data_IF_277694733234
#
_entry.id   IF_277694733234
#
_cell.length_a   1.000
_cell.length_b   1.000
_cell.length_c   1.000
_cell.angle_alpha   90.00
_cell.angle_beta   90.00
_cell.angle_gamma   90.00
#
_symmetry.space_group_name_H-M   'P 1'
#
loop_
_entity.id
_entity.type
_entity.pdbx_description
1 polymer ?
#
# COMPACT_ATOMS: atom_id res chain seq x y z
N UNK A 1 14.14 -3.81 7.67
CA UNK A 1 15.17 -2.88 7.55
C UNK A 1 16.34 -4.02 7.25
N UNK A 2 17.46 -3.14 6.69
CA UNK A 2 18.42 -4.35 6.06
C UNK A 2 20.02 -3.15 6.49
N UNK A 3 20.57 -3.79 7.43
CA UNK A 3 21.89 -2.82 7.87
C UNK A 3 23.25 -3.16 6.89
N UNK A 4 23.85 -1.91 6.54
CA UNK A 4 24.98 -2.47 5.55
C UNK A 4 26.60 -1.87 6.41
N UNK A 5 27.03 -2.17 5.80
CA UNK A 5 28.50 -1.77 6.19
C UNK A 5 29.68 -1.04 4.80
N UNK A 6 29.87 0.32 4.86
CA UNK A 6 30.81 1.20 3.72
C UNK A 6 32.15 1.28 4.27
N UNK A 7 32.93 0.62 3.61
CA UNK A 7 34.51 0.48 3.97
C UNK A 7 35.12 1.92 2.89
N UNK A 8 36.35 2.62 3.81
CA UNK A 8 37.08 3.48 3.43
C UNK A 8 38.23 3.20 3.09
N UNK A 9 38.51 3.01 1.88
CA UNK A 9 39.86 2.29 1.58
C UNK A 9 40.41 3.03 0.55
N UNK A 10 39.78 3.80 -0.25
CA UNK A 10 40.28 4.85 -1.70
C UNK A 10 39.31 6.10 -1.58
N UNK A 11 38.47 6.19 -0.72
CA UNK A 11 37.12 6.92 -0.94
C UNK A 11 36.02 5.52 0.12
N UNK A 12 34.89 6.47 -0.29
CA UNK A 12 33.90 5.11 0.55
C UNK A 12 33.66 4.66 -0.72
N UNK A 13 33.57 2.94 -0.09
CA UNK A 13 32.81 2.13 -1.85
C UNK A 13 31.54 2.36 -1.31
N UNK A 14 31.13 1.05 -2.18
CA UNK A 14 29.91 0.56 -2.38
C UNK A 14 29.47 -0.03 -0.86
N UNK A 15 27.94 0.04 -0.62
CA UNK A 15 28.02 -0.59 0.67
C UNK A 15 27.58 -1.51 0.42
N UNK A 16 27.93 -2.58 1.44
CA UNK A 16 28.09 -4.16 1.54
C UNK A 16 26.78 -4.32 2.53
N UNK A 17 25.85 -5.22 2.07
CA UNK A 17 25.03 -5.69 2.99
C UNK A 17 25.31 -6.97 3.59
N UNK A 18 24.88 -6.26 5.44
CA UNK A 18 25.08 -7.27 6.09
C UNK A 18 23.46 -8.46 6.04
N UNK A 19 24.03 -9.25 6.68
CA UNK A 19 23.21 -10.94 7.07
C UNK A 19 22.49 -10.55 8.66
N UNK A 20 20.79 -10.49 8.86
CA UNK A 20 20.77 -10.65 9.55
C UNK A 20 20.67 -11.98 10.75
N UNK A 21 20.91 -12.12 11.80
CA UNK A 21 21.30 -12.66 12.48
C UNK A 21 20.58 -13.17 13.89
N UNK A 22 19.46 -12.36 14.08
CA UNK A 22 18.21 -12.59 14.80
C UNK A 22 18.53 -11.40 15.90
N UNK A 23 17.61 -10.78 16.70
CA UNK A 23 17.88 -10.24 17.91
C UNK A 23 18.09 -8.90 17.22
N UNK A 24 18.03 -8.05 16.31
CA UNK A 24 18.57 -6.74 15.90
C UNK A 24 20.43 -7.17 15.88
N UNK A 25 20.62 -7.75 15.66
CA UNK A 25 21.63 -8.51 15.29
C UNK A 25 22.51 -8.63 13.43
N UNK A 26 23.48 -7.80 13.45
CA UNK A 26 23.87 -7.73 12.05
C UNK A 26 25.28 -8.41 11.86
N UNK A 27 25.65 -9.63 10.96
CA UNK A 27 27.15 -9.82 10.94
C UNK A 27 27.20 -9.66 9.53
N UNK A 28 28.97 -9.24 9.00
CA UNK A 28 29.60 -9.48 7.91
C UNK A 28 30.84 -9.71 7.94
N UNK A 29 31.27 -10.45 6.95
CA UNK A 29 32.25 -11.52 7.23
C UNK A 29 33.45 -10.66 5.89
N UNK A 30 34.38 -10.55 6.18
CA UNK A 30 35.61 -9.73 5.47
C UNK A 30 36.46 -10.90 4.66
N UNK A 31 36.76 -11.93 3.44
CA UNK A 31 37.76 -12.73 3.57
C UNK A 31 39.08 -12.02 2.40
N UNK A 32 38.76 -10.67 2.87
CA UNK A 32 39.91 -9.85 2.26
C UNK A 32 40.92 -9.56 2.52
N UNK A 33 42.38 -9.72 2.31
CA UNK A 33 43.76 -9.30 3.11
C UNK A 33 43.18 -7.83 3.70
N UNK A 34 42.65 -7.14 4.23
CA UNK A 34 42.94 -6.18 4.76
C UNK A 34 44.51 -5.43 4.67
N UNK A 35 45.32 -6.10 5.37
CA UNK A 35 46.54 -5.91 6.04
C UNK A 35 47.55 -4.72 4.50
N UNK A 36 46.77 -4.86 3.64
CA UNK A 36 47.91 -3.73 2.79
C UNK A 36 47.29 -2.38 3.20
N UNK A 37 46.69 -2.33 3.82
CA UNK A 37 46.31 -0.97 4.47
C UNK A 37 46.22 -1.10 5.79
N UNK A 38 47.24 0.43 6.15
CA UNK A 38 47.09 0.45 7.47
C UNK A 38 46.35 0.84 8.50
N UNK A 39 45.05 1.27 8.23
CA UNK A 39 43.81 1.60 8.73
C UNK A 39 42.75 1.96 8.05
N UNK A 40 41.71 0.89 8.09
CA UNK A 40 40.40 1.28 6.89
C UNK A 40 39.54 1.53 8.19
N UNK A 41 38.75 2.67 7.53
CA UNK A 41 37.95 3.31 8.07
C UNK A 41 36.31 2.98 7.87
N UNK A 42 35.25 2.42 8.29
CA UNK A 42 34.10 2.03 7.58
C UNK A 42 33.03 2.64 9.03
N UNK A 43 31.56 2.64 8.17
CA UNK A 43 30.41 3.12 9.12
C UNK A 43 29.18 1.88 8.21
N UNK A 44 28.39 1.95 9.15
CA UNK A 44 27.18 1.38 8.96
C UNK A 44 26.04 2.42 8.65
N UNK A 45 24.87 1.58 7.47
CA UNK A 45 24.11 2.94 7.22
C UNK A 45 22.94 1.87 6.73
N UNK A 46 21.96 2.25 6.96
CA UNK A 46 20.48 1.75 6.63
C UNK A 46 20.09 1.55 4.98
N UNK A 47 19.81 0.60 4.63
CA UNK A 47 19.13 0.30 3.49
C UNK A 47 19.88 0.63 1.87
N UNK A 48 21.13 0.67 2.27
CA UNK A 48 22.22 1.17 1.51
C UNK A 48 22.63 2.81 1.09
N UNK A 49 21.66 3.62 1.92
CA UNK A 49 21.78 4.86 2.07
C UNK A 49 22.84 5.81 2.98
N UNK A 50 24.06 5.29 2.90
CA UNK A 50 24.88 5.79 3.69
C UNK A 50 25.26 7.43 3.42
N UNK A 51 25.35 7.98 2.59
CA UNK A 51 24.90 9.36 2.47
C UNK A 51 23.77 10.19 3.47
N UNK A 52 22.57 9.63 3.55
CA UNK A 52 21.69 10.25 4.48
C UNK A 52 21.26 9.06 5.65
N UNK A 53 21.57 7.93 5.92
CA UNK A 53 21.19 7.09 7.15
C UNK A 53 22.46 6.29 7.25
N UNK A 54 23.84 6.81 7.20
CA UNK A 54 24.59 6.11 8.37
C UNK A 54 24.55 6.96 9.70
N UNK A 55 25.14 5.71 10.64
CA UNK A 55 24.94 5.76 12.16
C UNK A 55 25.79 7.24 12.33
N UNK A 56 25.31 7.91 13.17
CA UNK A 56 26.04 9.64 13.13
C UNK A 56 27.51 9.67 13.17
N UNK A 57 27.86 10.84 13.20
CA UNK A 57 28.91 11.04 12.58
C UNK A 57 30.36 11.74 13.68
N UNK A 58 29.94 10.96 14.59
CA UNK A 58 30.54 11.50 16.13
C UNK A 58 31.24 10.38 16.33
N UNK A 59 30.88 9.41 15.87
CA UNK A 59 31.71 7.51 15.68
C UNK A 59 32.73 7.54 14.66
N UNK A 60 33.86 7.52 14.48
CA UNK A 60 35.11 7.30 13.91
C UNK A 60 35.17 6.02 14.03
N UNK A 61 34.94 4.65 13.22
CA UNK A 61 35.65 3.50 13.02
C UNK A 61 36.42 3.05 12.12
N UNK A 62 37.36 2.55 12.96
CA UNK A 62 38.38 2.49 12.46
C UNK A 62 38.92 0.62 12.81
N UNK A 63 39.73 -0.25 11.58
CA UNK A 63 39.67 -1.79 11.66
C UNK A 63 41.45 -1.30 11.41
N UNK A 64 42.37 -1.71 12.27
CA UNK A 64 43.63 -1.69 12.34
C UNK A 64 43.86 -3.40 11.61
N UNK A 65 44.10 -3.25 10.30
CA UNK A 65 44.13 -4.61 9.75
C UNK A 65 45.87 -5.05 10.57
N UNK A 66 45.63 -7.05 10.63
CA UNK A 66 46.59 -7.03 11.14
C UNK A 66 46.57 -8.79 10.39
N UNK A 67 47.29 -9.71 10.85
CA UNK A 67 47.62 -10.85 10.20
C UNK A 67 46.49 -12.27 11.10
N UNK A 68 46.19 -11.69 11.63
CA UNK A 68 44.96 -13.05 12.53
C UNK A 68 43.72 -12.56 12.10
N UNK A 69 43.11 -13.44 12.30
CA UNK A 69 41.58 -13.11 12.59
C UNK A 69 41.14 -11.91 13.54
N UNK A 70 39.94 -11.33 12.82
CA UNK A 70 39.36 -10.38 13.79
C UNK A 70 38.03 -10.35 14.22
N UNK A 71 37.63 -9.86 15.56
CA UNK A 71 36.02 -9.76 15.59
C UNK A 71 35.69 -8.64 15.72
N UNK A 72 35.14 -7.66 15.28
CA UNK A 72 34.70 -6.38 16.18
C UNK A 72 33.03 -6.30 16.32
N UNK A 73 33.01 -6.05 17.79
CA UNK A 73 31.32 -5.99 18.05
C UNK A 73 31.44 -4.70 18.29
N UNK A 74 30.71 -4.27 17.38
CA UNK A 74 29.90 -2.93 17.36
C UNK A 74 28.45 -2.36 17.86
N UNK A 75 27.93 -1.76 18.31
CA UNK A 75 26.78 -1.11 18.69
C UNK A 75 26.68 0.25 18.06
N UNK A 76 24.97 0.28 17.26
CA UNK A 76 24.50 1.21 16.74
C UNK A 76 23.68 2.29 17.81
N UNK A 77 24.05 3.17 18.04
CA UNK A 77 22.99 4.11 19.00
C UNK A 77 22.42 4.35 18.18
N UNK A 78 22.13 5.17 17.30
CA UNK A 78 21.47 5.87 16.91
C UNK A 78 22.01 6.04 15.25
N UNK A 79 21.27 6.32 13.93
CA UNK A 79 20.81 6.77 12.57
C UNK A 79 20.96 8.42 12.78
N UNK A 80 21.45 8.70 11.46
CA UNK A 80 21.59 9.79 11.18
C UNK A 80 20.14 9.97 10.43
N UNK A 81 19.76 11.25 10.53
CA UNK A 81 18.02 11.56 9.74
C UNK A 81 17.22 10.96 10.12
N UNK A 82 17.36 10.37 11.33
CA UNK A 82 15.98 9.58 11.88
C UNK A 82 15.72 9.89 13.44
N UNK A 83 15.20 11.17 13.48
CA UNK A 83 14.36 11.97 14.73
C UNK A 83 13.35 10.93 15.20
N UNK A 84 13.74 10.90 16.14
CA UNK A 84 12.64 9.84 17.31
C UNK A 84 11.45 11.42 17.43
N UNK A 85 10.77 11.32 15.87
CA UNK A 85 9.47 12.11 16.88
C UNK A 85 8.82 10.91 16.94
N UNK A 86 8.26 11.22 18.45
CA UNK A 86 7.22 10.62 19.46
C UNK A 86 6.37 12.15 19.41
N UNK A 87 4.91 11.93 17.95
CA UNK A 87 3.84 12.20 18.45
C UNK A 87 3.31 12.05 19.12
N UNK A 88 3.10 12.56 19.86
CA UNK A 88 1.88 11.88 20.99
C UNK A 88 0.35 11.88 20.29
N UNK A 89 0.08 10.64 19.72
CA UNK A 89 -1.04 10.57 18.95
C UNK A 89 -2.46 11.06 19.30
N UNK A 90 -2.31 10.98 20.91
CA UNK A 90 -3.54 10.62 22.29
C UNK A 90 -4.64 11.94 21.81
N UNK A 91 -3.78 12.96 21.63
CA UNK A 91 -4.03 14.36 21.61
C UNK A 91 -5.35 14.15 19.60
N UNK A 92 -4.97 13.19 19.32
CA UNK A 92 -5.51 12.86 17.84
C UNK A 92 -7.07 11.63 17.82
N UNK A 93 -7.10 11.52 19.12
CA UNK A 93 -7.80 10.24 19.91
C UNK A 93 -9.48 11.57 20.70
N UNK A 94 -10.69 11.50 19.67
CA UNK A 94 -11.18 11.87 20.04
C UNK A 94 -12.30 11.04 20.49
N UNK A 95 -12.91 10.34 21.78
CA UNK A 95 -13.83 9.44 22.04
C UNK A 95 -15.64 10.16 22.13
N UNK A 96 -15.65 9.93 20.91
CA UNK A 96 -17.20 10.48 20.60
C UNK A 96 -18.14 8.78 21.28
N UNK A 97 -19.09 9.11 21.46
CA UNK A 97 -20.14 7.57 21.84
C UNK A 97 -20.42 6.95 20.36
N UNK A 98 -19.35 6.49 20.06
CA UNK A 98 -19.65 5.85 19.03
C UNK A 98 -19.16 4.01 19.35
N UNK A 99 -20.26 3.54 18.88
CA UNK A 99 -20.48 1.61 19.36
C UNK A 99 -19.67 0.98 18.61
N UNK A 100 -19.10 -0.02 18.92
CA UNK A 100 -18.16 -1.08 18.29
C UNK A 100 -19.56 -1.47 17.02
N UNK A 101 -18.99 -2.41 16.29
CA UNK A 101 -19.27 -2.65 14.54
C UNK A 101 -18.84 -4.08 14.33
N UNK A 102 -19.66 -5.05 15.17
CA UNK A 102 -19.57 -6.30 14.43
C UNK A 102 -19.11 -7.04 13.24
N UNK A 103 -18.44 -7.25 12.87
CA UNK A 103 -18.48 -7.81 11.39
C UNK A 103 -17.58 -6.24 10.21
N UNK A 104 -16.90 -5.73 11.42
CA UNK A 104 -16.20 -4.29 10.31
C UNK A 104 -15.42 -5.32 9.70
N UNK A 105 -14.57 -4.19 8.76
CA UNK A 105 -13.76 -5.10 7.53
C UNK A 105 -12.57 -3.79 7.61
N UNK A 106 -11.65 -4.17 8.72
CA UNK A 106 -10.67 -3.57 9.25
C UNK A 106 -9.28 -3.84 8.25
N UNK A 107 -8.38 -3.37 7.48
CA UNK A 107 -7.40 -3.60 6.94
C UNK A 107 -6.52 -2.87 6.06
N UNK A 108 -5.46 -3.12 5.55
CA UNK A 108 -4.66 -2.98 4.59
C UNK A 108 -4.81 -3.23 3.03
N UNK A 109 -4.49 -1.97 2.24
CA UNK A 109 -4.30 -2.76 1.08
C UNK A 109 -2.88 -1.88 0.63
N UNK A 110 -2.30 -3.67 0.13
CA UNK A 110 -0.74 -3.66 -0.32
C UNK A 110 -0.66 -2.90 -1.40
N UNK A 111 0.54 -1.70 -1.39
CA UNK A 111 1.18 -1.39 -2.94
C UNK A 111 1.16 -1.96 -3.66
N UNK A 112 0.38 -1.87 -5.27
CA UNK A 112 0.97 -2.38 -6.55
C UNK A 112 2.29 -2.80 -6.86
N UNK A 113 2.86 -1.85 -6.48
CA UNK A 113 4.35 -1.99 -6.71
C UNK A 113 4.65 -3.36 -6.58
N UNK A 114 5.44 -4.23 -7.73
CA UNK A 114 6.44 -4.88 -6.82
C UNK A 114 7.86 -4.87 -6.85
N UNK A 115 8.22 -4.71 -5.53
CA UNK A 115 9.74 -4.60 -4.91
C UNK A 115 10.29 -5.42 -4.76
N UNK A 116 11.54 -5.94 -5.07
CA UNK A 116 12.24 -7.55 -4.75
C UNK A 116 12.72 -7.07 -3.15
N UNK A 117 12.31 -5.52 -2.40
CA UNK A 117 12.96 -5.59 -0.83
C UNK A 117 11.82 -6.44 -0.20
N UNK A 118 10.41 -6.41 -1.22
CA UNK A 118 9.23 -7.17 0.07
C UNK A 118 9.70 -8.72 0.34
N UNK A 119 10.39 -9.27 -0.24
CA UNK A 119 10.72 -10.47 -0.11
C UNK A 119 11.10 -10.38 1.41
N UNK A 120 12.08 -9.62 2.27
CA UNK A 120 12.47 -9.57 3.56
C UNK A 120 11.70 -9.54 4.39
N UNK A 121 10.87 -8.41 3.79
CA UNK A 121 10.02 -7.39 4.55
C UNK A 121 8.47 -7.65 4.53
N UNK A 122 7.84 -8.39 3.93
CA UNK A 122 6.40 -8.74 3.77
C UNK A 122 6.20 -9.21 4.73
N UNK A 123 6.54 -10.49 5.60
CA UNK A 123 6.28 -10.96 6.52
C UNK A 123 5.90 -10.62 8.00
N UNK A 124 7.22 -9.49 8.86
CA UNK A 124 7.39 -8.59 9.65
C UNK A 124 5.78 -7.51 9.38
N UNK A 125 5.74 -6.80 8.03
CA UNK A 125 4.90 -5.79 7.37
C UNK A 125 3.03 -6.53 7.88
N UNK A 126 3.16 -7.96 7.48
CA UNK A 126 1.81 -8.26 8.00
C UNK A 126 1.40 -8.89 8.89
N UNK A 127 2.57 -9.22 9.81
CA UNK A 127 2.04 -9.21 11.43
C UNK A 127 1.71 -7.80 11.87
N UNK A 128 2.79 -6.57 11.40
CA UNK A 128 2.40 -5.59 11.59
C UNK A 128 1.17 -4.80 11.36
N UNK A 129 0.41 -5.37 10.41
CA UNK A 129 -0.63 -5.02 10.14
C UNK A 129 -2.13 -5.73 10.98
N UNK A 130 -1.44 -7.07 10.86
CA UNK A 130 -2.37 -7.53 12.35
C UNK A 130 -2.04 -7.16 13.74
N UNK A 131 -1.57 -6.82 14.17
CA UNK A 131 -0.77 -6.42 15.22
C UNK A 131 -1.76 -4.61 15.80
N UNK A 132 -1.90 -3.67 14.51
CA UNK A 132 -2.80 -2.62 14.24
C UNK A 132 -4.12 -2.81 14.48
N UNK A 133 -4.70 -4.24 14.69
CA UNK A 133 -6.08 -5.00 14.20
C UNK A 133 -6.54 -5.22 13.00
N UNK A 134 -5.63 -5.04 11.62
CA UNK A 134 -6.34 -5.04 10.47
C UNK A 134 -6.29 -6.57 10.27
N UNK A 135 -7.70 -7.47 10.02
CA UNK A 135 -7.81 -8.68 10.02
C UNK A 135 -8.09 -9.15 8.52
N UNK A 136 -8.02 -8.09 7.69
CA UNK A 136 -8.39 -8.35 5.87
C UNK A 136 -7.03 -7.85 5.50
N UNK A 137 -5.81 -7.86 4.56
CA UNK A 137 -5.59 -7.28 3.47
C UNK A 137 -5.53 -7.92 2.06
N UNK A 138 -5.72 -6.33 1.49
CA UNK A 138 -6.05 -6.52 -0.14
C UNK A 138 -4.83 -6.12 -0.89
N UNK A 139 -4.94 -7.55 -1.62
CA UNK A 139 -3.88 -8.08 -2.52
C UNK A 139 -4.01 -7.33 -3.59
N UNK A 140 -2.94 -7.20 -4.46
CA UNK A 140 -3.16 -5.92 -5.91
C UNK A 140 -2.18 -6.44 -6.78
N UNK A 141 -1.96 -7.61 -7.47
CA UNK A 141 -1.78 -8.20 -8.55
C UNK A 141 -2.06 -7.26 -9.62
N UNK A 142 -1.15 -7.31 -10.01
CA UNK A 142 -0.99 -6.23 -11.62
C UNK A 142 -1.15 -7.49 -13.14
N UNK A 143 -1.66 -6.56 -14.31
CA UNK A 143 -1.04 -7.46 -15.57
C UNK A 143 -0.75 -5.63 -16.10
N UNK A 144 0.82 -5.81 -16.55
CA UNK A 144 1.50 -4.74 -17.72
C UNK A 144 0.45 -4.41 -19.09
N UNK A 145 0.01 -3.53 -18.69
CA UNK A 145 -1.41 -3.04 -20.19
C UNK A 145 0.04 -2.27 -21.16
N UNK A 146 -0.07 -2.61 -22.57
CA UNK A 146 0.60 -1.99 -23.45
C UNK A 146 -0.43 -1.76 -24.37
N UNK A 147 0.15 -0.65 -25.75
CA UNK A 147 -0.29 -0.94 -26.84
C UNK A 147 0.94 -1.19 -28.24
N UNK A 148 0.18 -2.17 -28.85
CA UNK A 148 0.77 -2.61 -29.91
C UNK A 148 -0.22 -2.19 -31.08
N UNK A 149 0.19 -1.69 -32.31
CA UNK A 149 -0.72 -1.19 -33.29
C UNK A 149 -1.68 -0.54 -33.45
N UNK A 150 -1.51 -0.19 -32.15
CA UNK A 150 -2.89 0.79 -31.54
C UNK A 150 -4.32 -0.29 -31.16
N UNK A 151 -3.56 -1.24 -30.74
CA UNK A 151 -4.87 -2.39 -30.10
C UNK A 151 -4.10 -2.55 -28.53
N UNK A 152 -4.86 -2.53 -27.43
CA UNK A 152 -4.46 -2.73 -26.05
C UNK A 152 -4.19 -4.31 -26.33
N UNK A 153 -2.97 -5.28 -25.37
CA UNK A 153 -2.54 -6.13 -24.74
C UNK A 153 -2.43 -5.66 -23.11
N UNK A 154 -3.06 -6.92 -22.40
CA UNK A 154 -2.79 -7.27 -21.26
C UNK A 154 -1.90 -9.09 -21.18
N UNK A 155 -0.67 -8.71 -20.26
CA UNK A 155 -0.20 -9.64 -19.88
C UNK A 155 0.38 -9.71 -18.27
N UNK A 156 0.37 -10.95 -17.89
CA UNK A 156 1.64 -10.58 -16.84
C UNK A 156 3.29 -10.46 -17.16
N UNK A 157 3.87 -9.77 -16.96
CA UNK A 157 5.10 -9.03 -16.59
C UNK A 157 5.99 -9.56 -15.85
N UNK A 158 6.82 -10.67 -15.39
CA UNK A 158 7.50 -10.86 -14.23
C UNK A 158 8.31 -10.07 -13.90
N UNK A 159 8.72 -9.24 -14.75
CA UNK A 159 9.93 -8.23 -13.97
C UNK A 159 8.54 -7.04 -13.11
N UNK A 160 7.24 -6.56 -13.78
CA UNK A 160 7.11 -5.63 -12.96
C UNK A 160 5.37 -6.08 -12.36
N UNK A 161 5.12 -7.45 -12.67
CA UNK A 161 3.68 -7.73 -12.26
C UNK A 161 4.12 -9.33 -11.26
N UNK A 162 2.95 -9.18 -10.21
CA UNK A 162 3.09 -10.62 -9.47
C UNK A 162 2.74 -11.76 -9.84
N UNK A 163 3.45 -12.21 -10.06
CA UNK A 163 3.01 -13.62 -10.83
C UNK A 163 2.60 -14.86 -10.02
N UNK A 164 1.38 -15.89 -10.28
CA UNK A 164 0.72 -16.44 -9.57
C UNK A 164 1.42 -17.42 -8.30
N UNK A 165 2.80 -18.05 -8.52
CA UNK A 165 3.52 -18.23 -7.66
C UNK A 165 3.49 -17.75 -6.52
N UNK A 166 4.12 -16.01 -6.62
CA UNK A 166 4.47 -14.94 -5.95
C UNK A 166 3.01 -14.98 -5.11
N UNK A 167 1.73 -14.80 -5.78
CA UNK A 167 0.52 -14.25 -5.10
C UNK A 167 0.17 -15.47 -4.21
N UNK A 168 0.64 -17.05 -4.53
CA UNK A 168 0.19 -17.99 -3.51
C UNK A 168 1.02 -17.70 -2.37
N UNK A 169 2.64 -17.63 -2.89
CA UNK A 169 2.97 -16.93 -1.74
C UNK A 169 2.32 -15.70 -0.60
N UNK A 170 2.72 -15.15 -1.14
CA UNK A 170 2.04 -13.94 -0.42
C UNK A 170 0.30 -14.29 0.81
N UNK A 171 -0.56 -15.01 -0.40
CA UNK A 171 -1.62 -15.02 0.42
C UNK A 171 -1.35 -15.97 1.12
N UNK A 172 -0.29 -17.30 1.32
CA UNK A 172 -0.19 -18.01 2.49
C UNK A 172 0.35 -17.23 3.92
N UNK A 173 1.14 -15.87 3.92
CA UNK A 173 1.58 -15.44 4.47
C UNK A 173 0.64 -14.66 5.24
N UNK A 174 -0.46 -13.81 4.16
CA UNK A 174 -1.70 -13.16 4.93
C UNK A 174 -2.09 -14.32 6.21
N UNK A 175 -2.44 -15.73 5.35
CA UNK A 175 -3.50 -16.61 6.48
C UNK A 175 -2.57 -17.53 7.33
N UNK A 176 -1.41 -17.11 7.14
CA UNK A 176 -0.34 -17.62 8.60
C UNK A 176 -0.68 -16.74 9.40
N UNK A 177 -0.94 -15.32 9.09
CA UNK A 177 -0.77 -14.35 10.24
C UNK A 177 -2.51 -14.13 10.87
N UNK A 178 -3.19 -15.40 9.99
CA UNK A 178 -4.61 -14.97 10.95
C UNK A 178 -5.74 -14.37 9.89
N UNK A 179 -5.02 -13.55 8.94
CA UNK A 179 -5.72 -12.08 8.12
C UNK A 179 -6.25 -12.87 7.30
N UNK A 180 -7.47 -12.03 6.61
CA UNK A 180 -8.09 -12.68 5.38
C UNK A 180 -7.76 -11.66 4.46
N UNK A 181 -7.97 -12.33 2.99
CA UNK A 181 -7.67 -11.94 1.44
C UNK A 181 -8.47 -11.44 0.93
N UNK A 182 -8.57 -9.66 0.19
CA UNK A 182 -9.15 -9.39 -0.69
C UNK A 182 -8.42 -9.44 -1.60
N UNK A 183 -8.92 -9.76 -3.06
CA UNK A 183 -7.48 -9.62 -4.46
C UNK A 183 -8.64 -8.49 -5.01
N UNK A 184 -7.15 -7.74 -5.32
CA UNK A 184 -7.70 -6.42 -6.14
C UNK A 184 -6.55 -6.36 -7.21
N UNK A 185 -7.35 -6.77 -8.39
CA UNK A 185 -6.47 -6.59 -9.67
C UNK A 185 -6.37 -5.59 -9.99
N UNK A 186 -5.44 -4.94 -10.30
CA UNK A 186 -5.05 -3.49 -11.33
C UNK A 186 -4.36 -3.53 -12.60
N UNK A 187 -4.54 -2.70 -13.50
CA UNK A 187 -3.86 -2.79 -14.68
C UNK A 187 -2.00 -1.96 -14.66
N UNK A 188 -1.14 -2.35 -14.91
CA UNK A 188 0.04 -1.58 -14.18
C UNK A 188 0.56 -1.40 -16.24
N UNK A 189 0.71 0.02 -16.15
CA UNK A 189 0.94 1.24 -16.94
C UNK A 189 2.18 1.30 -16.98
N UNK A 190 3.56 1.08 -16.10
CA UNK A 190 4.64 1.45 -16.21
C UNK A 190 5.45 1.44 -17.43
N UNK A 191 5.37 0.63 -18.56
CA UNK A 191 6.22 0.42 -19.92
C UNK A 191 5.92 2.10 -20.68
N UNK A 192 4.48 2.11 -20.52
CA UNK A 192 3.79 3.06 -21.52
C UNK A 192 4.50 4.50 -21.65
N UNK A 193 5.24 4.90 -20.37
CA UNK A 193 6.02 6.67 -20.46
C UNK A 193 5.63 7.69 -20.55
N UNK A 194 4.48 7.46 -21.00
CA UNK A 194 3.35 8.18 -21.54
C UNK A 194 2.20 8.04 -21.83
N UNK A 195 0.88 8.06 -21.47
CA UNK A 195 -0.23 7.77 -22.06
C UNK A 195 -0.35 8.73 -23.46
N UNK A 196 -0.06 7.77 -24.45
CA UNK A 196 -0.43 8.37 -25.45
C UNK A 196 -1.65 8.49 -25.63
N UNK A 197 -2.23 9.60 -25.87
CA UNK A 197 -3.51 9.63 -26.15
C UNK A 197 -4.30 8.26 -26.90
N UNK A 198 -4.75 7.67 -26.42
CA UNK A 198 -5.16 6.12 -27.26
C UNK A 198 -5.73 6.58 -28.26
N UNK A 199 -5.99 6.01 -29.37
CA UNK A 199 -6.18 6.41 -30.38
C UNK A 199 -7.94 5.85 -30.26
N UNK A 200 -8.36 6.74 -29.48
CA UNK A 200 -9.72 6.55 -28.74
C UNK A 200 -10.98 6.06 -29.29
N UNK A 201 -10.79 5.82 -30.84
CA UNK A 201 -12.16 6.38 -31.50
C UNK A 201 -12.31 5.42 -32.59
N UNK A 202 -11.74 4.26 -32.46
CA UNK A 202 -12.08 2.77 -32.88
C UNK A 202 -12.99 2.12 -32.47
N UNK A 203 -14.21 1.62 -33.02
CA UNK A 203 -14.85 0.42 -32.15
C UNK A 203 -14.09 -0.65 -31.93
N UNK A 204 -13.05 -1.26 -32.84
CA UNK A 204 -12.35 -2.18 -32.62
C UNK A 204 -11.06 -1.71 -31.24
N UNK A 205 -10.72 -0.84 -30.88
CA UNK A 205 -10.11 -0.69 -29.67
C UNK A 205 -11.05 -1.04 -28.32
N UNK A 206 -12.24 -0.52 -28.16
CA UNK A 206 -13.20 -0.92 -27.04
C UNK A 206 -13.62 -2.74 -27.00
N UNK A 207 -14.02 -3.42 -28.27
CA UNK A 207 -14.05 -4.59 -28.00
C UNK A 207 -12.57 -5.80 -27.48
N UNK A 208 -11.75 -5.15 -27.94
CA UNK A 208 -10.48 -5.85 -28.09
C UNK A 208 -10.07 -5.52 -26.10
N UNK A 209 -10.40 -3.77 -25.50
CA UNK A 209 -9.99 -4.12 -24.47
C UNK A 209 -10.96 -4.54 -23.61
N UNK A 210 -12.24 -4.65 -24.11
CA UNK A 210 -13.00 -5.88 -22.85
C UNK A 210 -12.64 -7.19 -22.58
N UNK A 211 -12.28 -7.56 -23.95
CA UNK A 211 -11.99 -8.94 -24.38
C UNK A 211 -10.80 -9.17 -23.10
N UNK A 212 -9.75 -8.48 -23.82
CA UNK A 212 -8.45 -8.02 -22.44
C UNK A 212 -9.09 -8.19 -21.29
N UNK A 213 -9.99 -7.44 -20.62
CA UNK A 213 -9.49 -6.79 -19.79
C UNK A 213 -10.92 -8.27 -18.93
N UNK A 214 -11.81 -9.26 -19.89
CA UNK A 214 -12.58 -9.87 -19.32
C UNK A 214 -11.54 -11.11 -18.84
N UNK A 215 -10.78 -11.43 -19.78
CA UNK A 215 -9.74 -12.39 -19.60
C UNK A 215 -8.64 -12.22 -18.26
N UNK A 216 -8.39 -10.87 -17.57
CA UNK A 216 -7.28 -10.64 -16.78
C UNK A 216 -8.61 -10.92 -15.97
N UNK A 217 -9.38 -10.22 -15.45
CA UNK A 217 -10.52 -10.57 -14.63
C UNK A 217 -10.95 -12.04 -14.40
N UNK A 218 -11.04 -12.99 -15.31
CA UNK A 218 -11.27 -14.08 -14.97
C UNK A 218 -10.39 -14.95 -14.45
N UNK A 219 -9.03 -14.74 -14.91
CA UNK A 219 -7.19 -15.33 -14.57
C UNK A 219 -7.62 -14.82 -12.54
N UNK A 220 -8.30 -13.73 -12.37
CA UNK A 220 -7.45 -13.91 -11.08
C UNK A 220 -9.12 -14.18 -10.24
N UNK A 221 -10.24 -14.10 -10.81
CA UNK A 221 -11.29 -15.09 -10.17
C UNK A 221 -11.31 -16.40 -10.33
N UNK A 222 -10.47 -17.33 -11.26
CA UNK A 222 -10.00 -18.69 -10.92
C UNK A 222 -8.64 -18.62 -10.00
N UNK A 223 -8.02 -17.57 -9.92
CA UNK A 223 -7.53 -17.86 -8.46
C UNK A 223 -7.45 -17.54 -6.94
N UNK A 224 -8.47 -16.79 -7.15
CA UNK A 224 -9.00 -16.25 -6.05
C UNK A 224 -10.16 -17.52 -5.44
N UNK A 225 -10.89 -18.13 -6.36
CA UNK A 225 -11.37 -19.55 -6.18
C UNK A 225 -10.66 -20.63 -5.27
N UNK A 226 -9.33 -20.36 -6.37
CA UNK A 226 -8.42 -22.01 -6.04
C UNK A 226 -7.80 -21.77 -4.90
N UNK A 227 -7.18 -20.28 -4.06
CA UNK A 227 -6.59 -19.76 -3.25
C UNK A 227 -7.60 -19.32 -1.64
N UNK A 228 -8.88 -19.98 -2.35
CA UNK A 228 -10.37 -19.61 -1.17
C UNK A 228 -10.09 -18.14 -0.80
N UNK A 229 -9.47 -17.42 -1.38
CA UNK A 229 -9.55 -15.60 -1.44
C UNK A 229 -11.20 -15.25 -1.02
N UNK A 230 -11.50 -14.29 -0.01
CA UNK A 230 -12.95 -14.51 0.83
C UNK A 230 -13.37 -13.21 -0.44
N UNK A 231 -12.89 -12.27 -1.24
CA UNK A 231 -13.19 -10.82 -1.57
C UNK A 231 -12.09 -10.91 -3.16
N UNK A 232 -12.87 -10.58 -4.15
CA UNK A 232 -12.25 -10.25 -5.60
C UNK A 232 -12.98 -8.96 -5.53
N UNK A 233 -11.68 -7.81 -5.92
CA UNK A 233 -12.64 -6.38 -5.92
C UNK A 233 -12.34 -6.60 -7.87
N UNK A 234 -12.96 -6.35 -8.34
CA UNK A 234 -13.64 -5.97 -9.87
C UNK A 234 -13.47 -4.49 -10.26
N UNK A 235 -13.51 -3.89 -11.40
CA UNK A 235 -13.31 -2.31 -11.42
C UNK A 235 -11.99 -1.55 -10.98
N UNK A 236 -12.28 0.08 -10.99
CA UNK A 236 -11.41 0.52 -10.44
C UNK A 236 -10.44 1.22 -11.28
N UNK A 237 -10.06 2.28 -11.38
CA UNK A 237 -9.42 3.08 -12.21
C UNK A 237 -8.10 2.98 -11.45
N UNK A 238 -6.92 2.61 -12.72
CA UNK A 238 -5.54 3.20 -11.42
C UNK A 238 -5.19 4.16 -11.80
N UNK A 239 -4.67 4.72 -10.59
CA UNK A 239 -4.21 6.76 -10.72
C UNK A 239 -3.14 7.03 -10.97
N UNK A 240 -3.62 6.97 -12.35
CA UNK A 240 -2.00 7.43 -12.64
C UNK A 240 -1.97 8.58 -13.27
N UNK A 241 -2.04 10.11 -11.93
CA UNK A 241 -2.28 11.15 -12.06
C UNK A 241 -3.62 11.93 -12.73
N UNK A 242 -3.51 13.14 -12.35
CA UNK A 242 -4.51 14.22 -12.90
C UNK A 242 -5.26 14.14 -14.13
N UNK A 243 -4.40 13.08 -15.45
CA UNK A 243 -4.68 13.34 -16.76
C UNK A 243 -4.67 12.05 -17.21
N UNK A 244 -4.65 10.75 -16.35
CA UNK A 244 -4.63 9.69 -16.81
C UNK A 244 -6.38 9.27 -16.22
N UNK A 245 -7.01 10.04 -15.53
CA UNK A 245 -8.51 10.20 -15.14
C UNK A 245 -9.28 9.29 -16.35
N UNK A 246 -9.26 10.63 -16.98
CA UNK A 246 -10.03 10.84 -18.12
C UNK A 246 -9.94 9.42 -19.00
N UNK A 247 -8.96 9.08 -19.53
CA UNK A 247 -8.69 7.84 -20.87
C UNK A 247 -8.93 6.65 -19.87
N UNK A 248 -8.24 6.57 -18.44
CA UNK A 248 -9.19 5.10 -17.83
C UNK A 248 -10.37 4.79 -17.48
N UNK A 249 -11.25 6.16 -17.35
CA UNK A 249 -12.83 5.98 -17.41
C UNK A 249 -13.26 6.12 -18.57
N UNK A 250 -13.12 6.19 -19.56
CA UNK A 250 -13.18 5.97 -20.89
C UNK A 250 -12.63 4.13 -21.09
N UNK A 251 -12.18 4.07 -20.85
CA UNK A 251 -11.30 2.65 -21.16
C UNK A 251 -12.67 1.54 -20.09
N UNK A 252 -13.06 2.10 -19.31
CA UNK A 252 -13.86 1.04 -18.10
C UNK A 252 -15.31 1.12 -18.81
N UNK A 253 -15.82 2.65 -20.01
CA UNK A 253 -17.19 2.37 -19.88
C UNK A 253 -17.51 1.67 -21.46
N UNK A 254 -16.40 0.66 -21.31
CA UNK A 254 -15.91 0.44 -23.06
C UNK A 254 -15.96 -1.63 -22.81
N UNK A 255 -16.50 -1.92 -21.47
CA UNK A 255 -16.44 -3.04 -20.66
C UNK A 255 -17.78 -3.40 -20.87
N UNK A 256 -17.92 -4.56 -21.54
CA UNK A 256 -19.34 -5.30 -20.78
C UNK A 256 -19.13 -5.85 -20.04
N UNK A 257 -19.91 -5.68 -18.74
CA UNK A 257 -20.20 -6.05 -17.62
C UNK A 257 -20.59 -6.44 -16.93
N UNK A 258 -21.76 -6.53 -17.69
CA UNK A 258 -23.29 -7.71 -17.47
C UNK A 258 -21.85 -9.29 -17.83
N UNK A 259 -21.34 -9.34 -19.19
CA UNK A 259 -20.85 -11.01 -19.23
C UNK A 259 -19.70 -10.82 -18.58
N UNK A 260 -18.67 -9.69 -17.73
CA UNK A 260 -17.68 -9.64 -16.94
C UNK A 260 -18.11 -10.41 -15.86
N UNK A 261 -19.49 -9.82 -15.16
CA UNK A 261 -19.74 -10.23 -13.87
C UNK A 261 -20.35 -11.64 -13.73
N UNK A 262 -21.19 -12.23 -15.20
CA UNK A 262 -21.34 -13.53 -15.28
C UNK A 262 -20.26 -14.54 -15.35
N UNK A 263 -19.16 -14.21 -16.35
CA UNK A 263 -18.18 -14.92 -15.90
C UNK A 263 -17.32 -15.20 -14.82
N UNK A 264 -17.02 -14.10 -14.01
CA UNK A 264 -16.84 -14.23 -12.71
C UNK A 264 -17.32 -14.74 -11.72
N UNK A 265 -18.92 -15.01 -11.86
CA UNK A 265 -19.83 -15.75 -11.23
C UNK A 265 -19.97 -17.33 -11.58
N UNK A 266 -19.41 -17.45 -12.49
CA UNK A 266 -19.13 -19.08 -12.62
C UNK A 266 -17.98 -19.82 -12.61
N UNK A 267 -16.71 -19.08 -11.97
CA UNK A 267 -15.27 -19.06 -11.64
C UNK A 267 -15.21 -19.05 -9.96
N UNK A 268 -15.86 -18.01 -9.79
CA UNK A 268 -15.56 -17.32 -8.16
C UNK A 268 -17.01 -17.43 -7.16
N UNK A 269 -16.84 -18.06 -5.88
CA UNK A 269 -18.15 -18.03 -5.51
C UNK A 269 -18.04 -17.20 -3.96
N UNK A 270 -17.02 -16.49 -3.53
CA UNK A 270 -16.52 -15.68 -2.73
C UNK A 270 -17.59 -14.41 -2.91
N UNK A 271 -16.93 -13.34 -2.21
CA UNK A 271 -17.67 -11.98 -1.81
C UNK A 271 -17.14 -11.19 -3.62
N UNK A 272 -18.13 -10.43 -4.30
CA UNK A 272 -17.47 -9.85 -5.44
C UNK A 272 -17.89 -8.41 -5.07
N UNK A 273 -16.74 -7.75 -5.33
CA UNK A 273 -16.72 -6.44 -4.82
C UNK A 273 -16.44 -5.40 -6.36
N UNK A 274 -17.35 -4.37 -6.04
CA UNK A 274 -17.28 -3.04 -6.76
C UNK A 274 -16.03 -2.25 -6.61
N UNK A 275 -14.78 -1.80 -7.46
CA UNK A 275 -14.07 -0.66 -6.77
C UNK A 275 -14.92 0.66 -7.43
N UNK A 276 -15.11 1.47 -7.10
CA UNK A 276 -15.91 2.81 -7.50
C UNK A 276 -14.77 4.28 -7.03
N UNK A 277 -14.30 4.90 -8.12
CA UNK A 277 -13.83 6.37 -7.82
C UNK A 277 -15.35 7.83 -8.09
N UNK A 278 -15.09 8.18 -6.78
CA UNK A 278 -16.00 9.28 -6.86
C UNK A 278 -15.89 11.00 -7.22
N UNK A 279 -16.17 11.67 -7.86
CA UNK A 279 -15.45 13.46 -8.12
C UNK A 279 -16.81 13.99 -7.70
N UNK A 280 -16.83 15.07 -7.16
CA UNK A 280 -17.68 15.96 -7.04
C UNK A 280 -19.05 16.08 -7.88
N UNK A 281 -18.43 15.42 -9.44
CA UNK A 281 -19.78 15.57 -10.49
C UNK A 281 -20.42 14.24 -11.11
N UNK A 282 -19.53 13.05 -10.04
CA UNK A 282 -20.24 11.74 -10.10
C UNK A 282 -21.91 11.85 -9.60
N UNK A 283 -22.43 11.66 -10.55
CA UNK A 283 -24.49 12.07 -10.20
C UNK A 283 -25.23 10.67 -10.58
N UNK A 284 -24.30 9.77 -11.97
CA UNK A 284 -24.72 8.67 -12.48
C UNK A 284 -24.13 7.66 -12.05
N UNK A 285 -25.06 6.73 -11.37
CA UNK A 285 -24.09 5.03 -11.19
C UNK A 285 -24.46 3.58 -11.89
N UNK A 286 -23.62 3.51 -12.53
CA UNK A 286 -23.87 2.67 -13.50
C UNK A 286 -24.83 1.12 -13.18
N UNK A 287 -25.61 0.65 -13.62
CA UNK A 287 -26.74 -0.09 -13.16
C UNK A 287 -26.08 -1.79 -12.80
N UNK A 288 -24.67 -1.91 -13.49
CA UNK A 288 -24.15 -2.83 -13.25
C UNK A 288 -23.52 -3.50 -11.59
N UNK A 289 -23.39 -2.31 -10.69
CA UNK A 289 -22.86 -2.00 -9.38
C UNK A 289 -24.04 -2.79 -8.53
N UNK A 290 -25.57 -2.86 -9.28
CA UNK A 290 -26.44 -3.68 -8.28
C UNK A 290 -26.02 -5.38 -8.45
N UNK A 291 -25.14 -5.48 -9.08
CA UNK A 291 -24.82 -7.30 -9.15
C UNK A 291 -23.79 -7.96 -8.79
N UNK A 292 -22.70 -6.81 -7.97
CA UNK A 292 -21.69 -7.00 -6.68
C UNK A 292 -22.61 -7.02 -5.49
N UNK A 293 -21.53 -7.67 -4.31
CA UNK A 293 -21.99 -7.52 -2.44
C UNK A 293 -21.37 -6.16 -2.60
N UNK A 294 -20.40 -5.82 -2.42
CA UNK A 294 -19.95 -4.83 -1.89
C UNK A 294 -19.44 -3.74 -2.87
N UNK A 295 -19.74 -2.51 -2.51
CA UNK A 295 -19.34 -1.09 -2.86
C UNK A 295 -17.15 -0.92 -1.94
N UNK A 296 -16.48 -0.88 -2.78
CA UNK A 296 -15.23 0.02 -2.28
C UNK A 296 -14.78 1.09 -2.84
N UNK A 297 -15.19 1.97 -2.09
CA UNK A 297 -15.44 3.48 -2.46
C UNK A 297 -13.50 3.82 -2.41
N UNK A 298 -12.72 4.00 -3.21
CA UNK A 298 -11.47 4.91 -3.20
C UNK A 298 -11.54 6.26 -3.29
N UNK A 299 -10.51 6.69 -1.94
CA UNK A 299 -10.80 7.73 -1.55
C UNK A 299 -9.55 8.28 -1.60
N UNK A 300 -8.94 9.34 -1.92
CA UNK A 300 -7.52 9.83 -2.14
C UNK A 300 -7.78 11.20 -2.00
N UNK A 301 -7.76 12.52 -0.76
CA UNK A 301 -8.25 13.87 -0.64
C UNK A 301 -6.50 14.56 -1.16
N UNK A 302 -7.28 15.83 -1.60
CA UNK A 302 -5.63 16.26 -1.94
C UNK A 302 -4.93 16.66 -0.79
N UNK A 303 -4.03 17.06 -0.96
CA UNK A 303 -3.28 17.85 0.37
C UNK A 303 -3.83 18.66 0.90
N UNK A 304 -4.11 18.79 1.87
CA UNK A 304 -4.51 20.20 3.10
C UNK A 304 -3.14 21.00 3.12
N UNK A 305 -3.63 22.33 2.30
CA UNK A 305 -3.20 23.43 3.21
C UNK A 305 -2.95 23.44 4.31
N UNK A 306 -2.45 24.69 4.75
CA UNK A 306 -2.29 25.41 5.84
C UNK A 306 -2.16 24.89 7.25
N UNK A 307 -2.06 23.62 7.33
CA UNK A 307 -2.16 22.61 8.58
C UNK A 307 -3.24 22.69 9.29
N UNK A 308 -4.19 22.22 8.62
CA UNK A 308 -6.09 22.11 9.41
C UNK A 308 -5.78 21.71 10.54
N UNK A 309 -6.58 21.62 11.41
CA UNK A 309 -7.13 20.87 12.61
C UNK A 309 -8.21 19.67 12.28
N UNK A 310 -8.26 18.41 13.32
CA UNK A 310 -8.81 17.53 12.58
C UNK A 310 -10.23 17.62 12.19
N UNK A 311 -11.32 18.86 13.16
CA UNK A 311 -12.15 19.13 12.96
C UNK A 311 -12.52 19.88 11.65
N UNK A 312 -11.84 20.18 11.04
CA UNK A 312 -11.50 20.97 9.67
C UNK A 312 -11.77 19.60 8.87
N UNK A 313 -10.48 18.52 8.54
CA UNK A 313 -10.26 17.64 7.60
C UNK A 313 -11.72 16.47 8.27
N UNK A 314 -12.40 16.60 8.95
CA UNK A 314 -13.49 15.82 9.66
C UNK A 314 -14.42 16.18 8.55
N UNK A 315 -14.60 17.72 8.93
CA UNK A 315 -15.78 18.29 8.15
C UNK A 315 -15.61 17.86 6.29
N UNK A 316 -14.24 17.82 5.62
CA UNK A 316 -14.79 17.67 4.38
C UNK A 316 -14.78 16.47 4.21
N UNK A 317 -14.13 15.61 5.24
CA UNK A 317 -14.60 13.89 5.30
C UNK A 317 -16.32 13.59 5.24
N UNK A 318 -16.96 13.73 6.35
CA UNK A 318 -18.20 14.24 6.13
C UNK A 318 -19.15 14.43 4.95
N UNK A 319 -18.85 16.10 4.67
CA UNK A 319 -18.89 16.04 3.48
C UNK A 319 -18.80 15.54 1.94
N UNK A 320 -17.45 14.31 2.07
CA UNK A 320 -17.34 14.19 1.00
C UNK A 320 -18.67 12.54 0.87
N UNK A 321 -18.84 11.93 2.31
CA UNK A 321 -19.43 10.79 2.72
C UNK A 321 -21.32 11.19 2.51
N UNK A 322 -21.25 12.35 2.50
CA UNK A 322 -23.00 13.04 2.66
C UNK A 322 -23.12 13.45 1.39
N UNK A 323 -22.46 13.98 0.45
CA UNK A 323 -22.51 13.91 -1.11
C UNK A 323 -22.62 13.22 -2.15
N UNK A 324 -21.24 12.61 -1.49
CA UNK A 324 -21.34 11.66 -2.60
C UNK A 324 -20.87 10.38 -2.69
N UNK A 325 -20.93 9.46 -1.45
CA UNK A 325 -21.25 8.03 -0.73
C UNK A 325 -22.36 7.72 -0.37
N UNK A 326 -23.48 8.53 0.14
CA UNK A 326 -24.73 8.35 0.71
C UNK A 326 -25.73 8.12 -0.24
N UNK A 327 -25.67 9.20 -1.75
CA UNK A 327 -25.87 8.98 -2.73
C UNK A 327 -25.91 7.44 -3.57
N UNK A 328 -24.82 7.15 -3.49
CA UNK A 328 -24.24 5.67 -4.18
C UNK A 328 -24.64 4.73 -3.13
N UNK A 329 -24.78 4.21 -1.60
CA UNK A 329 -25.36 3.88 -1.48
C UNK A 329 -26.94 3.72 -0.94
N UNK A 330 -27.41 4.70 -1.14
CA UNK A 330 -29.08 5.13 -0.99
C UNK A 330 -29.79 4.28 -2.84
N UNK A 331 -28.86 3.92 -3.22
CA UNK A 331 -29.51 3.68 -4.82
C UNK A 331 -29.00 2.46 -4.84
N UNK A 332 -28.32 1.63 -4.43
CA UNK A 332 -27.88 0.35 -4.53
C UNK A 332 -28.23 -0.10 -2.88
N UNK A 333 -27.82 0.17 -1.99
CA UNK A 333 -28.91 -0.68 -0.65
C UNK A 333 -27.12 -1.63 -0.18
N UNK A 334 -26.24 -1.22 -0.98
CA UNK A 334 -24.86 -1.86 -0.47
C UNK A 334 -24.18 -1.70 0.47
N UNK A 335 -23.33 -2.78 1.60
CA UNK A 335 -22.44 -2.09 2.08
C UNK A 335 -21.30 -1.27 1.74
N UNK A 336 -20.68 -0.65 2.51
CA UNK A 336 -20.17 0.46 1.72
C UNK A 336 -18.44 -0.48 2.44
N UNK A 337 -17.47 -0.23 1.45
CA UNK A 337 -16.20 -0.43 2.41
C UNK A 337 -15.19 1.36 1.90
N UNK A 338 -14.45 1.61 2.87
CA UNK A 338 -13.76 3.10 2.58
C UNK A 338 -12.74 2.67 2.23
N UNK A 339 -11.61 2.86 0.84
CA UNK A 339 -10.46 2.39 0.95
C UNK A 339 -9.81 3.77 0.94
N UNK A 340 -9.16 4.53 1.69
CA UNK A 340 -8.66 5.77 1.96
C UNK A 340 -7.10 5.38 2.06
N UNK A 341 -6.73 6.33 1.16
CA UNK A 341 -4.91 7.12 1.25
C UNK A 341 -4.52 8.60 0.98
N UNK A 342 -3.71 8.34 2.24
CA UNK A 342 -3.33 10.01 2.64
C UNK A 342 -1.99 9.75 3.15
N UNK A 343 -0.70 10.53 2.03
CA UNK A 343 0.50 10.64 1.81
C UNK A 343 1.26 11.41 3.40
N UNK A 344 2.17 11.19 3.99
CA UNK A 344 2.88 11.74 5.08
C UNK A 344 3.38 12.98 4.71
N UNK A 345 3.39 13.83 3.97
CA UNK A 345 3.54 15.11 2.72
C UNK A 345 2.47 16.59 2.65
N UNK A 346 3.55 17.08 3.31
CA UNK A 346 3.06 18.32 2.80
C UNK A 346 2.83 18.93 1.59
N UNK A 347 2.27 19.97 0.95
CA UNK A 347 2.29 20.89 -0.36
C UNK A 347 3.35 20.91 -0.88
N UNK A 348 4.64 21.10 -0.08
CA UNK A 348 5.78 21.81 -0.49
C UNK A 348 6.89 20.09 -0.93
N UNK A 349 6.43 19.28 -0.61
CA UNK A 349 6.90 17.61 -0.47
C UNK A 349 7.87 17.70 0.39
N UNK A 350 7.56 18.31 1.75
CA UNK A 350 8.29 17.96 3.10
C UNK A 350 7.03 16.78 3.78
N UNK A 351 8.20 16.10 4.51
CA UNK A 351 7.25 14.98 5.38
C UNK A 351 6.80 15.69 6.24
N UNK A 352 5.33 15.32 6.68
CA UNK A 352 4.25 15.61 7.17
C UNK A 352 3.44 14.54 8.02
N UNK A 353 4.02 13.67 9.03
CA UNK A 353 3.88 12.70 9.59
C UNK A 353 2.72 13.23 10.61
N UNK A 354 2.38 13.83 11.28
CA UNK A 354 1.55 14.62 12.45
C UNK A 354 0.44 14.47 11.14
N UNK A 355 0.27 15.53 9.91
CA UNK A 355 -0.58 15.66 8.93
C UNK A 355 -1.28 14.72 8.70
N UNK A 356 -0.60 13.28 8.02
CA UNK A 356 -1.05 12.22 8.03
C UNK A 356 -1.78 11.37 9.20
N UNK A 357 -1.55 11.59 10.33
CA UNK A 357 -2.19 10.76 11.81
C UNK A 357 -3.51 11.72 11.83
N UNK A 358 -3.37 12.77 11.79
CA UNK A 358 -4.73 13.97 11.62
C UNK A 358 -5.62 13.42 10.58
N UNK A 359 -5.40 13.12 9.63
CA UNK A 359 -5.88 13.10 8.49
C UNK A 359 -6.96 11.33 8.59
N UNK A 360 -5.70 10.35 9.06
CA UNK A 360 -6.32 9.33 9.47
C UNK A 360 -7.32 9.43 10.78
N UNK A 361 -6.97 10.18 11.48
CA UNK A 361 -8.12 10.44 12.59
C UNK A 361 -9.26 10.64 12.37
N UNK A 362 -9.48 11.84 11.47
CA UNK A 362 -10.41 12.52 10.95
C UNK A 362 -11.44 11.43 10.30
N UNK A 363 -10.54 10.24 9.17
CA UNK A 363 -11.23 9.75 8.10
C UNK A 363 -12.21 8.75 8.94
N UNK A 364 -11.38 8.34 10.05
CA UNK A 364 -12.21 6.90 10.67
C UNK A 364 -13.05 7.21 11.95
N UNK A 365 -12.56 8.31 12.27
CA UNK A 365 -14.06 8.85 13.12
C UNK A 365 -15.26 9.05 12.46
N UNK A 366 -15.55 10.05 11.01
CA UNK A 366 -16.22 9.68 10.11
C UNK A 366 -17.13 8.61 9.67
N UNK A 367 -16.20 7.49 9.67
CA UNK A 367 -16.55 6.17 9.31
C UNK A 367 -16.74 5.49 10.45
N UNK A 368 -16.46 6.08 11.81
CA UNK A 368 -17.17 5.18 12.74
C UNK A 368 -18.67 5.45 12.65
N UNK A 369 -19.09 7.10 12.85
CA UNK A 369 -20.08 7.45 12.97
C UNK A 369 -21.15 6.82 11.69
N UNK A 370 -20.74 6.27 10.91
CA UNK A 370 -21.88 6.37 10.04
C UNK A 370 -22.43 4.80 10.52
N UNK A 371 -23.68 4.39 10.44
CA UNK A 371 -24.11 2.85 10.62
C UNK A 371 -23.94 1.85 9.07
N UNK A 372 -23.76 2.52 7.79
CA UNK A 372 -24.18 1.94 6.53
C UNK A 372 -22.91 1.90 5.73
N UNK A 373 -21.69 2.23 6.72
CA UNK A 373 -20.34 2.09 6.13
C UNK A 373 -20.10 0.74 6.94
N UNK A 374 -19.71 -0.59 6.35
CA UNK A 374 -19.16 -1.65 6.70
C UNK A 374 -17.24 -2.42 7.13
N UNK A 375 -16.75 -0.81 6.66
CA UNK A 375 -15.63 -1.36 6.81
C UNK A 375 -14.31 0.15 6.13
N UNK A 376 -13.39 -0.32 6.46
CA UNK A 376 -11.93 0.87 6.68
C UNK A 376 -10.72 -0.11 6.02
N UNK A 377 -10.42 0.55 5.31
CA UNK A 377 -9.04 -0.37 4.49
C UNK A 377 -7.69 0.79 4.68
N UNK A 378 -6.96 0.91 4.91
CA UNK A 378 -6.09 2.19 4.72
C UNK A 378 -5.00 1.58 3.52
N UNK A 379 -4.68 2.02 2.47
CA UNK A 379 -4.19 1.95 1.26
C UNK A 379 -2.81 2.64 1.30
N UNK A 380 -2.14 2.10 -0.01
CA UNK A 380 -0.67 2.44 0.04
C UNK A 380 0.54 2.00 0.62
N UNK A 381 -0.06 0.62 1.58
CA UNK A 381 0.84 -0.08 2.61
C UNK A 381 1.59 -0.60 1.81
N UNK A 382 2.94 0.00 2.62
CA UNK A 382 3.98 -0.65 1.98
C UNK A 382 5.04 -1.26 3.50
N UNK A 383 5.14 -2.29 3.11
CA UNK A 383 6.16 -2.89 4.59
C UNK A 383 7.19 -2.78 4.27
N UNK A 384 8.14 -1.82 3.55
CA UNK A 384 9.36 -1.71 3.23
C UNK A 384 9.29 -0.16 4.08
N UNK A 385 10.63 -0.25 4.78
CA UNK A 385 10.74 1.35 5.34
C UNK A 385 11.82 2.00 4.52
N UNK A 386 11.41 3.26 4.17
CA UNK A 386 12.39 4.46 3.71
C UNK A 386 12.51 5.32 4.75
N UNK A 387 13.80 5.64 4.02
CA UNK A 387 13.86 7.21 5.02
C UNK A 387 13.50 7.98 4.43
N UNK A 388 13.24 9.09 5.02
CA UNK A 388 11.81 9.92 4.19
C UNK A 388 10.95 9.69 4.29
N UNK A 389 10.50 9.13 4.16
CA UNK A 389 9.13 8.01 3.39
C UNK A 389 8.20 9.18 3.79
N UNK A 390 7.79 10.11 2.51
CA UNK A 390 6.66 10.75 2.71
C UNK A 390 5.51 9.82 2.35
N UNK A 391 5.29 8.84 1.70
CA UNK A 391 4.18 8.16 0.80
C UNK A 391 2.87 7.78 1.73
N UNK A 392 2.36 7.55 1.57
CA UNK A 392 0.81 6.83 1.60
C UNK A 392 0.81 5.52 3.12
N UNK A 393 1.79 5.21 2.92
CA UNK A 393 2.06 3.72 3.88
C UNK A 393 2.08 4.44 5.33
N UNK A 394 1.28 3.66 6.04
CA UNK A 394 0.97 3.78 7.13
C UNK A 394 2.39 3.09 7.97
N UNK A 395 2.56 2.54 7.92
CA UNK A 395 3.90 1.51 8.30
C UNK A 395 5.14 2.04 9.13
N UNK A 396 5.07 1.48 10.63
CA UNK A 396 5.10 2.32 11.34
C UNK A 396 6.29 3.64 11.53
N UNK A 397 4.53 4.50 10.91
CA UNK A 397 4.57 5.82 10.81
C UNK A 397 3.15 6.01 12.03
N UNK A 398 3.12 7.35 12.16
CA UNK A 398 2.24 7.28 13.30
C UNK A 398 0.72 7.63 13.61
N UNK A 399 -0.06 7.62 12.29
CA UNK A 399 -1.09 6.59 11.62
C UNK A 399 -1.31 5.86 11.79
N UNK A 400 -0.41 5.04 12.13
CA UNK A 400 -0.70 3.10 12.21
C UNK A 400 -1.70 3.14 13.95
N UNK A 401 -0.92 4.03 14.78
CA UNK A 401 -1.41 4.45 16.19
C UNK A 401 -2.63 4.70 16.57
N UNK A 402 -3.23 5.77 15.27
CA UNK A 402 -4.83 6.06 15.34
C UNK A 402 -5.75 4.48 14.76
N UNK A 403 -4.82 3.68 13.68
CA UNK A 403 -5.83 3.07 13.29
C UNK A 403 -5.48 1.95 14.53
N UNK A 404 -4.82 1.26 14.99
CA UNK A 404 -4.60 0.54 16.18
C UNK A 404 -6.00 0.74 17.44
N UNK A 405 -5.81 2.09 17.68
CA UNK A 405 -6.55 2.24 18.50
C UNK A 405 -8.26 1.74 18.07
N UNK A 406 -8.42 2.44 16.84
CA UNK A 406 -9.73 2.36 16.01
C UNK A 406 -9.79 1.08 15.86
N UNK A 407 -9.67 0.42 15.12
CA UNK A 407 -9.43 -0.78 14.90
C UNK A 407 -9.81 -2.24 15.99
N UNK A 408 -8.83 -1.69 16.88
CA UNK A 408 -9.31 -2.46 17.84
C UNK A 408 -10.65 -2.26 19.04
N UNK A 409 -11.11 -0.88 18.71
CA UNK A 409 -12.44 -0.69 19.45
C UNK A 409 -13.45 -0.63 18.48
N UNK A 410 -13.32 -0.58 17.37
CA UNK A 410 -14.76 -0.97 16.14
C UNK A 410 -14.88 -2.16 16.33
N UNK A 411 -14.08 -3.45 16.53
CA UNK A 411 -13.73 -4.73 16.30
C UNK A 411 -14.51 -5.27 17.73
N UNK A 412 -14.29 -4.78 18.48
CA UNK A 412 -14.46 -5.27 19.90
C UNK A 412 -13.34 -6.01 20.75
N UNK A 413 -12.33 -5.41 20.36
CA UNK A 413 -10.75 -6.84 20.15
C UNK A 413 -9.95 -5.65 21.99
N UNK A 414 -9.87 -7.28 22.72
CA UNK A 414 -8.78 -6.17 23.96
C UNK A 414 -7.08 -5.58 22.96
N UNK A 415 -6.64 -4.91 23.61
CA UNK A 415 -5.34 -4.72 23.26
C UNK A 415 -4.52 -5.82 23.81
N UNK A 416 -3.71 -6.03 22.61
CA UNK A 416 -2.92 -7.10 22.88
C UNK A 416 -1.54 -6.47 23.87
#
# INVERSE_FOLDING_TARGET
ETVFVQLNTFGWMEPLPMVPVGNHLWKFTIFSPLQYFPSVQYRYCRNGLCELAAERADLKRVILPGNNEQTLNDVIFAWQNVDNFTIDTTQYLTLEAIQPKPGFIAGVELTSEKSPAWRNSIDEGLKFAAKIGGDWVVLTPSWTYVERGNLPELFPSPDHDLLWTELMNLNSHVVMNGQKTILFPVLNYAQTGEFKDAPSNSADWGVNFSKQYLKFINHHADLAQMLSIEGLIIGGMPLAGNEGSHLARQQFEEVEWDELIAGVRQRYSGRLIAAVYLDAKTQDFPAWLSQVDILYVVYSPELFQDNPTIEEMRHQFDAFLTNQVQPLQAQFGKPILIGFEYPSMSPDLSINLAGQAKAYSAAIMSVATQSWISGFISRGFNPYVELQDNSATIYRKPASEILWFWFHYLLNKPPE
#
